data_IF_943387824823
#
_entry.id   IF_943387824823
#
_cell.length_a   1.000
_cell.length_b   1.000
_cell.length_c   1.000
_cell.angle_alpha   90.00
_cell.angle_beta   90.00
_cell.angle_gamma   90.00
#
_symmetry.space_group_name_H-M   'P 1'
#
loop_
_entity.id
_entity.type
_entity.pdbx_description
1 polymer ?
#
# COMPACT_ATOMS: atom_id res chain seq x y z
N UNK A 1 -14.82 -26.52 35.01
CA UNK A 1 -15.17 -25.55 35.22
C UNK A 1 -13.26 -25.30 35.01
N UNK A 2 -12.41 -24.93 33.77
CA UNK A 2 -11.13 -24.48 33.93
C UNK A 2 -11.14 -23.58 33.05
N UNK A 3 -10.73 -22.38 33.84
CA UNK A 3 -10.44 -21.19 33.28
C UNK A 3 -9.31 -21.35 32.31
N UNK A 4 -9.31 -20.77 31.24
CA UNK A 4 -8.01 -20.74 30.10
C UNK A 4 -7.58 -19.10 30.61
N UNK A 5 -6.07 -19.27 31.09
CA UNK A 5 -5.12 -18.16 31.49
C UNK A 5 -4.92 -18.17 29.85
N UNK A 6 -5.62 -16.70 29.64
CA UNK A 6 -5.26 -15.17 28.12
C UNK A 6 -3.82 -15.18 29.29
N UNK A 7 -2.77 -15.54 28.29
CA UNK A 7 -1.50 -15.42 28.57
C UNK A 7 -0.70 -13.88 28.34
N UNK A 8 -1.07 -12.69 28.98
CA UNK A 8 -0.54 -11.57 28.73
C UNK A 8 1.51 -11.61 28.41
N UNK A 9 1.36 -11.41 26.52
CA UNK A 9 2.69 -11.33 26.17
C UNK A 9 3.10 -9.80 26.86
N UNK A 10 4.08 -9.75 27.99
CA UNK A 10 5.20 -8.58 28.04
C UNK A 10 5.40 -8.18 27.16
N UNK A 11 5.47 -7.41 26.45
CA UNK A 11 6.39 -6.16 25.67
C UNK A 11 7.40 -5.62 26.67
N UNK A 12 8.39 -6.19 26.31
CA UNK A 12 9.65 -5.86 26.91
C UNK A 12 9.77 -4.53 27.10
N UNK A 13 10.28 -3.56 27.54
CA UNK A 13 10.03 -1.90 27.38
C UNK A 13 11.25 -1.11 27.03
N UNK A 14 12.35 -2.34 26.81
CA UNK A 14 14.20 -1.54 27.10
C UNK A 14 14.91 -2.04 25.54
N UNK A 15 13.66 -2.61 24.21
CA UNK A 15 14.92 -1.86 23.35
C UNK A 15 14.42 -1.06 22.91
N UNK A 16 15.63 -0.02 22.86
CA UNK A 16 15.22 1.59 22.16
C UNK A 16 15.30 1.22 20.41
N UNK A 17 14.27 1.39 20.16
CA UNK A 17 13.83 2.01 19.09
C UNK A 17 15.01 2.74 18.60
N UNK A 18 15.43 3.00 17.12
CA UNK A 18 16.22 3.49 16.43
C UNK A 18 15.06 5.09 16.20
N UNK A 19 15.48 6.14 16.88
CA UNK A 19 15.31 7.67 17.38
C UNK A 19 14.40 8.69 16.18
N UNK A 20 15.17 8.01 15.16
CA UNK A 20 15.38 8.83 13.79
C UNK A 20 14.54 8.14 12.65
N UNK A 21 13.64 7.75 12.37
CA UNK A 21 12.89 7.61 11.15
C UNK A 21 12.02 8.92 10.54
N UNK A 22 12.78 9.44 9.25
CA UNK A 22 12.52 10.59 9.08
C UNK A 22 11.00 10.26 7.90
N UNK A 23 10.40 10.81 7.95
CA UNK A 23 9.29 10.76 6.89
C UNK A 23 8.87 11.76 5.88
N UNK A 24 9.55 11.42 4.58
CA UNK A 24 9.43 12.52 3.74
C UNK A 24 7.97 11.84 2.35
N UNK A 25 7.95 12.67 1.20
CA UNK A 25 7.28 12.91 0.25
C UNK A 25 5.92 12.04 0.50
N UNK A 26 4.71 12.79 1.10
CA UNK A 26 3.61 12.42 1.37
C UNK A 26 2.65 12.76 -0.05
N UNK A 27 1.79 11.22 0.21
CA UNK A 27 0.43 11.29 -0.67
C UNK A 27 -1.01 10.97 0.28
N UNK A 28 -1.87 11.58 -0.19
CA UNK A 28 -2.83 11.37 0.29
C UNK A 28 -3.86 11.62 -1.15
N UNK A 29 -4.51 10.14 -0.84
CA UNK A 29 -5.65 9.75 -2.03
C UNK A 29 -6.58 9.56 -1.76
N UNK A 30 -7.95 10.32 -1.98
CA UNK A 30 -8.97 9.63 -1.44
C UNK A 30 -9.84 10.03 -2.49
N UNK A 31 -11.64 9.62 -2.75
CA UNK A 31 -12.45 10.24 -3.46
C UNK A 31 -12.42 11.84 -3.95
N UNK A 32 -12.13 12.43 -2.66
CA UNK A 32 -12.07 13.81 -2.69
C UNK A 32 -11.13 14.39 -3.00
N UNK A 33 -9.92 14.02 -3.70
CA UNK A 33 -9.33 14.30 -4.42
C UNK A 33 -7.78 13.88 -4.04
N UNK A 34 -6.30 14.73 -4.38
CA UNK A 34 -5.14 14.01 -4.15
C UNK A 34 -4.31 15.36 -3.39
N UNK A 35 -3.61 14.99 -2.36
CA UNK A 35 -2.76 15.53 -2.43
C UNK A 35 -1.15 14.91 -2.32
N UNK A 36 -0.16 16.02 -2.81
CA UNK A 36 0.79 15.46 -2.60
C UNK A 36 2.01 16.65 -2.21
N UNK A 37 2.59 16.33 -0.88
CA UNK A 37 3.55 17.34 -0.14
C UNK A 37 2.69 18.01 0.73
N UNK A 38 1.64 17.91 0.80
CA UNK A 38 0.56 18.51 1.68
C UNK A 38 -0.05 19.73 0.10
N UNK A 39 0.09 19.71 -0.73
CA UNK A 39 -0.39 20.31 -1.98
C UNK A 39 -1.42 19.42 -2.69
N UNK A 40 -2.29 20.60 -2.99
CA UNK A 40 -3.50 19.71 -4.27
C UNK A 40 -2.66 19.44 -5.29
N UNK A 41 -2.93 18.19 -5.45
CA UNK A 41 -2.53 17.76 -6.90
C UNK A 41 -4.20 17.63 -8.20
N UNK A 42 -3.90 18.43 -9.16
CA UNK A 42 -4.66 18.39 -9.86
C UNK A 42 -4.85 17.46 -10.72
N UNK A 43 -6.03 17.31 -11.00
CA UNK A 43 -6.42 15.89 -12.07
C UNK A 43 -7.50 16.34 -12.80
N UNK A 44 -7.32 16.49 -14.31
CA UNK A 44 -7.91 16.99 -15.59
C UNK A 44 -9.32 16.37 -14.88
N UNK A 45 -10.36 17.19 -14.53
CA UNK A 45 -11.79 16.56 -14.40
C UNK A 45 -12.49 16.04 -15.49
N UNK A 46 -12.32 16.12 -16.68
CA UNK A 46 -12.84 15.28 -18.17
C UNK A 46 -12.24 13.90 -18.16
N UNK A 47 -11.20 14.00 -17.31
CA UNK A 47 -11.39 12.37 -17.50
C UNK A 47 -11.55 11.87 -16.14
N UNK A 48 -11.73 12.43 -15.14
CA UNK A 48 -12.06 12.15 -13.54
C UNK A 48 -13.91 11.34 -13.92
N UNK A 49 -14.44 11.85 -14.58
CA UNK A 49 -15.67 11.02 -14.92
C UNK A 49 -16.07 9.45 -14.63
N UNK A 50 -15.23 8.89 -14.95
CA UNK A 50 -15.36 7.56 -14.98
C UNK A 50 -14.99 6.50 -13.97
N UNK A 51 -13.40 7.26 -12.88
CA UNK A 51 -12.33 6.86 -12.47
C UNK A 51 -11.58 7.63 -11.67
N UNK A 52 -11.34 8.01 -10.62
CA UNK A 52 -10.22 8.93 -10.58
C UNK A 52 -9.08 8.17 -11.07
N UNK A 53 -8.46 7.04 -10.06
CA UNK A 53 -7.16 6.27 -10.22
C UNK A 53 -6.97 5.71 -11.46
N UNK A 54 -7.43 6.03 -12.57
CA UNK A 54 -7.39 5.73 -14.16
C UNK A 54 -6.93 7.08 -14.61
N UNK A 55 -7.77 8.45 -14.16
CA UNK A 55 -7.62 9.25 -14.59
C UNK A 55 -6.03 9.81 -14.36
N UNK A 56 -5.71 9.88 -13.06
CA UNK A 56 -3.98 10.07 -13.04
C UNK A 56 -3.23 8.97 -12.89
N UNK A 57 -3.65 8.05 -13.19
CA UNK A 57 -2.88 6.65 -13.85
C UNK A 57 -2.72 7.44 -15.70
N UNK A 58 -3.28 7.79 -16.21
CA UNK A 58 -3.40 7.72 -17.86
C UNK A 58 -2.45 9.58 -17.80
N UNK A 59 -2.55 10.07 -17.44
CA UNK A 59 -2.18 11.47 -16.96
C UNK A 59 -0.64 11.92 -16.61
N UNK A 60 -0.47 10.96 -15.32
CA UNK A 60 0.96 10.52 -14.69
C UNK A 60 1.70 9.69 -14.95
N UNK A 61 1.58 8.48 -15.20
CA UNK A 61 2.24 7.24 -15.13
C UNK A 61 2.13 6.69 -17.04
N UNK A 62 0.91 6.12 -17.56
CA UNK A 62 0.66 5.63 -18.65
C UNK A 62 1.51 4.40 -19.51
N UNK A 63 2.96 3.93 -18.60
CA UNK A 63 3.00 3.39 -19.32
C UNK A 63 3.12 1.93 -18.89
N UNK A 64 2.52 1.45 -18.45
CA UNK A 64 1.97 0.15 -17.37
C UNK A 64 1.01 -0.64 -17.76
N UNK A 65 0.71 -1.11 -19.07
CA UNK A 65 -0.25 -2.00 -19.28
C UNK A 65 -0.60 -2.80 -18.35
N UNK A 66 -0.39 -3.25 -17.61
CA UNK A 66 -0.58 -4.31 -16.29
C UNK A 66 -1.55 -3.87 -15.70
N UNK A 67 -1.85 -2.45 -15.29
CA UNK A 67 -2.59 -1.73 -14.09
C UNK A 67 -4.16 -1.96 -14.64
N UNK A 68 -4.40 -2.50 -15.64
CA UNK A 68 -5.74 -2.36 -16.01
C UNK A 68 -6.23 -3.74 -15.91
N UNK A 69 -5.31 -4.53 -15.20
CA UNK A 69 -6.07 -6.36 -14.81
C UNK A 69 -6.05 -5.98 -13.56
N UNK A 70 -5.23 -4.89 -12.58
CA UNK A 70 -5.37 -4.57 -11.28
C UNK A 70 -6.73 -5.08 -10.61
N UNK A 71 -6.91 -5.17 -9.43
CA UNK A 71 -8.27 -4.93 -8.42
C UNK A 71 -7.66 -3.37 -8.22
N UNK A 72 -9.13 -3.04 -7.15
CA UNK A 72 -9.20 -1.33 -6.62
C UNK A 72 -8.17 -1.37 -5.81
N UNK A 73 -7.56 -2.10 -5.04
CA UNK A 73 -6.62 -2.20 -3.50
C UNK A 73 -5.30 -1.77 -4.62
N UNK A 74 -4.84 -2.79 -5.66
CA UNK A 74 -3.73 -2.44 -6.12
C UNK A 74 -3.70 -1.20 -7.14
N UNK A 75 -4.35 -1.13 -8.00
CA UNK A 75 -5.02 -0.20 -8.25
C UNK A 75 -4.53 1.60 -7.62
N UNK A 76 -4.97 1.38 -6.37
CA UNK A 76 -4.89 2.81 -5.20
C UNK A 76 -3.28 2.31 -5.01
N UNK A 77 -2.99 1.89 -4.31
CA UNK A 77 -1.53 1.45 -4.26
C UNK A 77 -0.11 1.72 -4.81
N UNK A 78 -0.83 1.36 -5.79
CA UNK A 78 0.42 1.70 -7.33
C UNK A 78 0.50 3.10 -7.65
N UNK A 79 -0.38 3.61 -8.01
CA UNK A 79 -1.19 5.03 -8.45
C UNK A 79 -0.46 5.90 -7.23
N UNK A 80 -0.68 6.02 -5.83
CA UNK A 80 -0.11 6.33 -4.58
C UNK A 80 1.67 6.65 -4.90
N UNK A 81 1.66 5.48 -4.99
CA UNK A 81 3.59 4.53 -4.81
C UNK A 81 4.29 5.61 -5.99
N UNK A 82 3.80 5.88 -7.07
CA UNK A 82 3.98 6.40 -8.69
C UNK A 82 4.02 7.83 -7.90
N UNK A 83 3.04 8.05 -7.93
CA UNK A 83 3.44 9.61 -7.15
C UNK A 83 3.99 10.08 -6.22
N UNK A 84 4.44 9.54 -5.42
CA UNK A 84 5.33 9.33 -4.10
C UNK A 84 6.85 9.02 -4.97
N UNK A 85 7.11 8.35 -5.86
CA UNK A 85 8.06 8.17 -6.52
C UNK A 85 8.60 9.48 -7.58
N UNK A 86 7.57 9.89 -7.94
CA UNK A 86 7.94 10.99 -9.12
C UNK A 86 8.16 12.36 -8.15
N UNK A 87 7.84 12.54 -7.24
CA UNK A 87 7.96 13.08 -6.32
C UNK A 87 9.62 13.78 -5.47
N UNK A 88 9.58 12.01 -5.16
CA UNK A 88 11.14 12.03 -4.75
C UNK A 88 11.54 11.90 -5.94
N UNK A 89 12.06 11.30 -7.43
CA UNK A 89 12.39 11.97 -8.14
C UNK A 89 13.03 13.34 -8.81
N UNK A 90 12.15 13.91 -8.40
CA UNK A 90 12.25 15.63 -8.55
C UNK A 90 13.39 16.60 -7.53
N UNK A 91 13.55 15.53 -6.97
CA UNK A 91 14.29 16.27 -5.10
C UNK A 91 15.94 15.84 -5.84
N UNK A 92 15.79 15.02 -6.87
CA UNK A 92 17.32 14.34 -7.33
C UNK A 92 17.70 12.56 -7.30
N UNK A 93 18.78 12.73 -8.07
CA UNK A 93 18.51 11.46 -8.41
C UNK A 93 18.91 10.18 -7.59
N UNK A 94 17.66 9.32 -7.33
CA UNK A 94 17.98 8.17 -6.12
C UNK A 94 19.16 7.34 -6.47
N UNK A 95 19.87 7.71 -5.08
CA UNK A 95 21.23 6.34 -5.18
C UNK A 95 20.94 4.69 -5.57
N UNK A 96 21.59 4.55 -6.16
CA UNK A 96 20.79 3.30 -7.14
C UNK A 96 20.76 2.05 -6.31
N UNK A 97 21.51 2.35 -5.29
CA UNK A 97 21.39 1.19 -4.17
C UNK A 97 20.20 1.30 -3.08
N UNK A 98 19.84 2.40 -3.61
CA UNK A 98 18.68 2.52 -2.56
C UNK A 98 17.12 1.93 -2.98
N UNK A 99 17.43 1.70 -4.39
CA UNK A 99 16.31 0.36 -5.39
C UNK A 99 16.19 -0.89 -4.22
N UNK A 100 17.15 -1.68 -4.22
CA UNK A 100 17.69 -2.83 -3.65
C UNK A 100 16.88 -2.92 -2.04
N UNK A 101 17.63 -1.70 -1.40
CA UNK A 101 17.31 -2.09 0.00
C UNK A 101 16.05 -1.31 0.37
N UNK A 102 14.91 -0.93 -0.56
CA UNK A 102 13.97 -0.08 -0.59
C UNK A 102 13.02 -1.32 0.49
N UNK A 103 12.40 -0.97 0.92
CA UNK A 103 10.84 -2.05 1.53
C UNK A 103 9.56 -1.72 1.30
N UNK A 104 8.70 -2.06 1.34
CA UNK A 104 7.23 -1.92 1.08
C UNK A 104 6.28 -1.98 2.40
N UNK A 105 5.86 -1.19 3.31
CA UNK A 105 4.72 -1.79 4.37
C UNK A 105 3.49 -1.33 4.31
N UNK A 106 2.71 -1.66 4.35
CA UNK A 106 1.32 -1.00 4.10
C UNK A 106 0.17 -1.84 5.11
N UNK A 107 -0.79 -0.90 5.50
CA UNK A 107 -1.70 -1.36 6.84
C UNK A 107 -3.47 -0.66 6.16
N UNK A 108 -4.14 -1.38 6.63
CA UNK A 108 -5.18 -1.67 6.31
C UNK A 108 -5.89 -2.19 7.01
N UNK A 109 -7.74 -2.00 6.88
CA UNK A 109 -8.44 -2.54 7.66
C UNK A 109 -9.30 -3.58 6.66
N UNK A 110 -9.83 -3.36 5.99
CA UNK A 110 -10.48 -4.19 4.96
C UNK A 110 -9.58 -5.20 3.46
N UNK A 111 -8.67 -5.56 4.36
CA UNK A 111 -7.57 -7.06 3.84
C UNK A 111 -8.56 -6.12 1.95
N UNK A 112 -8.57 -7.49 1.08
CA UNK A 112 -8.53 -7.55 -0.24
C UNK A 112 -10.06 -7.99 -0.02
N UNK A 113 -11.16 -7.16 0.77
CA UNK A 113 -12.48 -7.64 0.59
C UNK A 113 -13.19 -7.59 -0.67
N UNK A 114 -12.82 -6.51 -1.93
CA UNK A 114 -13.69 -6.38 -2.88
C UNK A 114 -13.34 -7.55 -3.78
N UNK A 115 -12.24 -8.32 -3.64
CA UNK A 115 -11.53 -9.31 -4.45
C UNK A 115 -12.09 -10.88 -4.05
N UNK A 116 -12.10 -10.81 -2.65
CA UNK A 116 -12.62 -11.61 -1.85
C UNK A 116 -14.27 -12.17 -2.16
N UNK A 117 -15.32 -11.28 -2.01
CA UNK A 117 -16.46 -10.97 -2.68
C UNK A 117 -16.53 -11.06 -4.02
N UNK A 118 -15.65 -10.90 -4.86
CA UNK A 118 -15.78 -10.86 -6.15
C UNK A 118 -15.08 -12.37 -6.78
N UNK A 119 -14.22 -12.99 -5.93
CA UNK A 119 -13.89 -14.22 -5.91
C UNK A 119 -15.07 -15.63 -5.63
N UNK A 120 -15.56 -15.12 -4.12
CA UNK A 120 -16.89 -15.95 -3.52
C UNK A 120 -18.16 -16.40 -4.64
N UNK A 121 -18.45 -14.87 -5.14
CA UNK A 121 -19.25 -15.11 -6.39
C UNK A 121 -18.81 -15.86 -7.27
N UNK A 122 -17.79 -16.21 -7.70
CA UNK A 122 -17.71 -16.97 -8.94
C UNK A 122 -17.16 -18.26 -8.69
N UNK A 123 -17.39 -19.14 -7.17
CA UNK A 123 -17.69 -20.26 -7.06
C UNK A 123 -18.75 -20.44 -6.03
N UNK A 124 -19.47 -19.49 -5.84
CA UNK A 124 -21.17 -19.60 -5.59
C UNK A 124 -21.83 -20.94 -5.45
N UNK A 125 -22.06 -21.09 -6.80
CA UNK A 125 -22.82 -21.83 -7.79
C UNK A 125 -22.44 -22.93 -7.54
N UNK A 126 -23.08 -23.87 -7.26
CA UNK A 126 -22.63 -25.90 -7.17
C UNK A 126 -22.83 -26.01 -8.63
N UNK A 127 -23.52 -25.37 -9.65
CA UNK A 127 -23.97 -25.78 -11.25
C UNK A 127 -23.33 -24.70 -12.06
N UNK A 128 -23.14 -23.61 -11.79
CA UNK A 128 -22.48 -23.11 -12.25
C UNK A 128 -20.94 -22.35 -11.92
N UNK A 129 -19.85 -23.81 -11.14
CA UNK A 129 -18.34 -23.60 -10.47
C UNK A 129 -17.58 -22.80 -11.35
N UNK A 130 -17.06 -22.02 -11.83
CA UNK A 130 -15.87 -21.16 -12.39
C UNK A 130 -14.74 -20.62 -11.65
N UNK A 131 -13.99 -21.08 -10.71
CA UNK A 131 -13.01 -20.42 -10.12
C UNK A 131 -12.45 -19.65 -11.13
N UNK A 132 -12.25 -17.87 -10.89
CA UNK A 132 -11.15 -17.26 -11.74
C UNK A 132 -10.11 -17.20 -11.01
N UNK A 133 -8.85 -17.95 -11.66
CA UNK A 133 -7.36 -17.92 -11.04
C UNK A 133 -6.91 -16.01 -11.06
N UNK A 134 -7.25 -15.34 -11.89
CA UNK A 134 -6.88 -13.74 -12.07
C UNK A 134 -8.05 -13.11 -10.63
N UNK A 135 -8.90 -13.77 -10.83
CA UNK A 135 -9.35 -12.55 -9.10
C UNK A 135 -9.00 -13.20 -7.77
N UNK A 136 -8.95 -14.20 -7.95
CA UNK A 136 -7.67 -15.25 -6.93
C UNK A 136 -6.63 -14.74 -6.44
N UNK A 137 -5.51 -14.44 -7.38
CA UNK A 137 -4.56 -13.70 -6.96
C UNK A 137 -4.29 -12.11 -6.10
N UNK A 138 -5.52 -11.63 -6.62
CA UNK A 138 -5.68 -10.43 -6.11
C UNK A 138 -6.77 -10.38 -4.22
N UNK A 139 -6.95 -11.94 -4.05
CA UNK A 139 -7.74 -12.10 -3.09
C UNK A 139 -6.46 -11.86 -1.70
N UNK A 140 -4.80 -11.74 -2.26
CA UNK A 140 -4.15 -11.85 -1.44
C UNK A 140 -3.64 -10.57 -1.32
N UNK A 141 -3.74 -9.46 -0.26
CA UNK A 141 -3.54 -8.00 -0.05
C UNK A 141 -2.51 -7.60 -0.53
N UNK A 142 -1.28 -8.80 -0.06
CA UNK A 142 0.39 -8.29 -0.02
C UNK A 142 0.69 -8.00 -1.64
N UNK A 143 -0.27 -8.29 -2.49
CA UNK A 143 -0.09 -8.61 -4.40
C UNK A 143 0.11 -7.33 -4.37
N UNK A 144 -0.36 -5.86 -4.27
CA UNK A 144 -0.27 -4.65 -4.57
C UNK A 144 1.33 -4.37 -3.67
N UNK A 145 1.98 -5.05 -3.04
CA UNK A 145 3.41 -4.57 -2.79
C UNK A 145 4.54 -5.38 -3.75
N UNK A 146 4.10 -6.40 -4.21
CA UNK A 146 4.63 -7.49 -5.32
C UNK A 146 4.82 -6.62 -6.56
N UNK A 147 3.47 -5.75 -6.98
CA UNK A 147 3.23 -4.96 -7.97
C UNK A 147 4.26 -3.86 -8.31
N UNK A 148 3.97 -3.27 -6.80
CA UNK A 148 5.00 -1.56 -6.85
C UNK A 148 6.16 -2.51 -6.89
N UNK A 149 6.75 -3.45 -6.42
CA UNK A 149 8.40 -4.06 -6.09
C UNK A 149 8.55 -4.85 -7.72
N UNK A 150 7.90 -5.08 -8.73
CA UNK A 150 8.20 -5.55 -9.96
C UNK A 150 8.27 -4.52 -10.46
N UNK A 151 7.17 -3.08 -10.81
CA UNK A 151 7.63 -1.81 -11.26
C UNK A 151 8.86 -1.24 -11.29
N UNK A 152 9.41 -1.14 -9.86
CA UNK A 152 10.83 -0.24 -9.41
C UNK A 152 11.77 -1.46 -9.24
N UNK A 153 11.37 -2.33 -9.50
CA UNK A 153 13.27 -3.46 -9.16
C UNK A 153 13.71 -3.20 -7.80
N UNK A 154 12.62 -3.24 -7.04
CA UNK A 154 13.01 -3.44 -5.65
C UNK A 154 12.39 -4.76 -4.94
N UNK A 155 14.04 -5.27 -4.26
CA UNK A 155 14.32 -6.19 -3.42
C UNK A 155 14.04 -6.53 -2.00
N UNK A 156 13.78 -5.15 -1.46
CA UNK A 156 13.93 -5.09 0.01
C UNK A 156 12.69 -5.80 0.38
N UNK A 157 12.35 -5.94 2.05
CA UNK A 157 10.83 -6.50 2.59
C UNK A 157 10.20 -6.14 2.16
N UNK A 158 8.82 -6.75 1.74
CA UNK A 158 7.52 -6.63 1.49
C UNK A 158 6.43 -6.92 2.87
N UNK A 159 5.99 -6.14 3.43
CA UNK A 159 4.67 -6.51 4.53
C UNK A 159 3.56 -5.80 3.87
N UNK A 160 2.14 -6.48 4.64
CA UNK A 160 1.15 -6.29 4.77
C UNK A 160 0.37 -6.38 6.02
N UNK A 161 0.41 -5.53 6.81
CA UNK A 161 -0.51 -5.78 8.04
C UNK A 161 -2.33 -5.51 8.16
N UNK A 162 -2.83 -6.12 8.18
CA UNK A 162 -4.81 -5.78 8.45
C UNK A 162 -5.54 -5.60 9.55
N UNK A 163 -5.20 -4.45 10.70
CA UNK A 163 -5.59 -3.92 11.94
C UNK A 163 -7.14 -3.59 11.97
N UNK A 164 -7.38 -3.63 12.80
CA UNK A 164 -8.94 -3.70 13.33
C UNK A 164 -9.18 -2.24 12.81
N UNK A 165 -8.36 -0.90 13.19
CA UNK A 165 -8.13 0.38 12.59
C UNK A 165 -7.00 0.89 12.51
N UNK A 166 -6.99 2.30 11.80
CA UNK A 166 -5.85 3.32 11.77
C UNK A 166 -5.16 3.32 13.16
N UNK A 167 -3.82 2.71 13.50
CA UNK A 167 -3.31 2.75 14.75
C UNK A 167 -2.00 3.75 14.45
N UNK A 168 -1.61 4.84 14.88
CA UNK A 168 -0.42 5.50 13.94
C UNK A 168 0.69 4.77 14.92
N UNK A 169 -0.12 4.59 16.49
CA UNK A 169 1.14 4.12 17.32
C UNK A 169 2.30 2.74 16.89
N UNK A 170 1.05 2.27 16.99
CA UNK A 170 0.81 0.28 16.42
C UNK A 170 1.88 0.79 15.03
N UNK A 171 1.15 1.29 13.97
CA UNK A 171 2.27 1.68 12.59
C UNK A 171 3.50 2.03 12.81
N UNK A 172 4.06 3.34 13.40
CA UNK A 172 5.18 3.50 13.49
C UNK A 172 6.09 2.57 14.25
N UNK A 173 5.96 1.59 15.11
CA UNK A 173 6.31 1.03 16.23
C UNK A 173 6.90 -0.15 14.79
N UNK A 174 5.90 -0.45 13.86
CA UNK A 174 6.61 -1.82 13.01
C UNK A 174 7.41 -1.27 11.97
N UNK A 175 7.41 0.20 11.77
CA UNK A 175 7.77 1.13 10.29
C UNK A 175 9.25 0.39 11.25
N UNK A 176 9.28 1.24 12.45
CA UNK A 176 10.50 1.40 13.22
C UNK A 176 11.42 -0.04 13.35
N UNK A 177 10.73 -0.62 13.57
CA UNK A 177 11.12 -2.82 13.83
C UNK A 177 11.99 -3.06 12.31
N UNK A 178 11.70 -2.58 11.51
CA UNK A 178 11.52 -2.66 9.95
C UNK A 178 13.05 -2.48 9.33
N UNK A 179 13.30 -0.87 10.26
CA UNK A 179 14.62 -0.58 10.04
C UNK A 179 15.63 -1.21 10.88
N UNK A 180 15.01 -2.00 11.43
CA UNK A 180 16.52 -2.69 12.79
C UNK A 180 17.27 -3.47 11.73
N UNK A 181 16.51 -3.91 10.44
CA UNK A 181 17.42 -4.68 9.36
C UNK A 181 17.93 -3.60 9.42
N UNK A 182 19.63 -3.79 8.86
CA UNK A 182 20.46 -2.91 8.34
C UNK A 182 20.50 -2.72 6.96
N UNK A 183 20.32 -3.91 5.96
CA UNK A 183 19.72 -3.49 4.59
C UNK A 183 18.77 -2.97 4.20
N UNK A 184 17.94 -2.52 5.16
CA UNK A 184 16.50 -1.74 5.12
C UNK A 184 17.09 0.14 4.98
N UNK A 185 17.11 0.51 3.86
CA UNK A 185 17.59 2.35 4.15
C UNK A 185 16.36 2.95 3.70
N UNK A 186 15.01 2.76 3.13
CA UNK A 186 14.26 3.55 2.90
C UNK A 186 12.82 2.52 2.64
N UNK A 187 11.82 2.97 3.21
CA UNK A 187 10.31 2.31 3.20
C UNK A 187 9.43 3.26 2.18
N UNK A 188 9.00 2.15 1.59
CA UNK A 188 7.32 3.00 1.20
C UNK A 188 5.99 2.42 2.03
N UNK A 189 5.77 3.50 2.90
CA UNK A 189 4.88 2.94 4.04
C UNK A 189 3.62 4.26 4.14
N UNK A 190 2.90 2.98 4.72
CA UNK A 190 1.54 3.94 5.33
C UNK A 190 0.21 3.32 5.19
N UNK A 191 -0.80 3.98 5.52
CA UNK A 191 -3.09 3.40 5.36
C UNK A 191 -2.59 3.14 3.82
N UNK A 192 -3.38 2.40 3.29
CA UNK A 192 -4.11 1.85 2.33
C UNK A 192 -5.03 0.87 1.85
N UNK A 193 -6.40 1.93 1.78
CA UNK A 193 -7.76 0.70 2.63
C UNK A 193 -7.87 1.15 1.21
N UNK A 194 -9.19 0.18 0.80
CA UNK A 194 -10.08 0.17 -0.62
C UNK A 194 -11.05 -0.67 -0.15
N UNK A 195 -12.43 -0.10 -0.36
CA UNK A 195 -13.83 -0.99 -0.44
C UNK A 195 -14.82 -0.57 -1.40
N UNK A 196 -14.46 0.41 -2.22
CA UNK A 196 -15.06 0.56 -3.25
C UNK A 196 -14.40 1.59 -4.39
N UNK A 197 -15.22 2.32 -5.00
CA UNK A 197 -14.48 3.21 -6.01
C UNK A 197 -15.16 5.24 -4.99
N UNK A 198 -15.87 4.58 -4.42
CA UNK A 198 -16.73 5.45 -3.54
C UNK A 198 -15.73 5.65 -2.12
N UNK A 199 -15.20 4.70 -1.66
CA UNK A 199 -14.50 4.05 -0.02
C UNK A 199 -13.27 3.75 -0.36
N UNK A 200 -12.69 4.67 -0.75
CA UNK A 200 -10.79 4.47 -0.47
C UNK A 200 -10.23 5.30 0.14
N UNK A 201 -8.72 5.00 0.33
CA UNK A 201 -8.15 6.05 1.22
C UNK A 201 -6.60 5.07 0.75
N UNK A 202 -5.67 6.16 0.38
CA UNK A 202 -4.20 5.89 0.61
C UNK A 202 -3.82 7.57 1.55
N UNK A 203 -2.65 7.10 2.35
CA UNK A 203 -2.39 7.96 3.32
C UNK A 203 -0.59 7.13 3.18
N UNK A 204 0.25 7.50 2.10
CA UNK A 204 1.15 7.27 2.15
C UNK A 204 2.81 7.56 1.75
N UNK A 205 3.61 7.48 2.50
CA UNK A 205 4.98 8.62 2.98
C UNK A 205 6.22 7.39 2.33
N UNK A 206 7.07 8.27 2.14
CA UNK A 206 8.40 7.50 1.80
C UNK A 206 9.40 7.52 3.24
N UNK A 207 9.57 6.91 3.42
CA UNK A 207 10.65 6.94 5.13
C UNK A 207 11.96 6.48 4.78
N UNK A 208 12.92 6.85 5.47
CA UNK A 208 14.50 6.52 5.47
C UNK A 208 14.68 6.23 7.37
N UNK A 209 15.81 5.90 6.96
CA UNK A 209 16.46 5.29 8.46
C UNK A 209 17.35 6.60 8.66
#
# INVERSE_FOLDING_TARGET
>A
MKSDAVSNVCVDETTKLPSHVEMKHHVRLSPQGVWLNDKVFAVDERETQHNLLTAIYKQQIGNYPKYYKMDGLCRLGFVASELLLQAEREEGPCKEDVNKARAIVFFNRSSSIVSDKKYLTSIADKDNYFPSPSVFVYTLPNIVTGEIAIRNGYHGETSFYILPKKNELLMQHIIESAFMDDQTTSMITGWLDYEDDKHFEADLYIAYK
#
